data_IF_749214577950
#
_entry.id   IF_749214577950
#
_cell.length_a   1.000
_cell.length_b   1.000
_cell.length_c   1.000
_cell.angle_alpha   90.00
_cell.angle_beta   90.00
_cell.angle_gamma   90.00
#
_symmetry.space_group_name_H-M   'P 1'
#
loop_
_entity.id
_entity.type
_entity.pdbx_description
1 polymer ?
#
# COMPACT_ATOMS: atom_id res chain seq x y z
N UNK A 1 -27.64 23.05 4.38
CA UNK A 1 -27.32 23.95 2.74
C UNK A 1 -26.16 23.15 2.40
N UNK A 2 -26.10 22.61 1.20
CA UNK A 2 -24.87 21.77 0.84
C UNK A 2 -24.00 23.07 0.49
N UNK A 3 -22.83 23.11 0.67
CA UNK A 3 -21.95 23.60 0.13
C UNK A 3 -21.53 23.38 -1.24
N UNK A 4 -21.30 24.20 -2.26
CA UNK A 4 -21.30 23.82 -3.39
C UNK A 4 -19.61 23.82 -3.57
N UNK A 5 -19.77 22.59 -4.32
CA UNK A 5 -18.45 22.08 -5.20
C UNK A 5 -17.52 23.33 -6.17
N UNK A 6 -16.67 23.90 -5.44
CA UNK A 6 -15.72 24.69 -6.43
C UNK A 6 -14.81 23.60 -7.16
N UNK A 7 -14.42 23.24 -8.28
CA UNK A 7 -13.98 22.73 -9.07
C UNK A 7 -12.65 23.68 -9.41
N UNK A 8 -11.64 23.42 -8.24
CA UNK A 8 -10.47 23.57 -8.61
C UNK A 8 -9.80 23.53 -10.34
N UNK A 9 -10.13 23.97 -10.98
CA UNK A 9 -9.67 23.86 -12.39
C UNK A 9 -8.56 24.46 -12.35
N UNK A 10 -7.41 24.29 -11.93
CA UNK A 10 -6.13 25.14 -12.23
C UNK A 10 -5.78 25.34 -13.57
N UNK A 11 -5.38 26.42 -14.05
CA UNK A 11 -5.50 26.59 -15.56
C UNK A 11 -4.11 25.74 -15.95
N UNK A 12 -4.63 24.92 -16.52
CA UNK A 12 -3.02 23.75 -17.58
C UNK A 12 -2.29 24.92 -18.09
N UNK A 13 -1.42 25.64 -17.89
CA UNK A 13 -0.57 27.09 -18.62
C UNK A 13 0.03 26.74 -20.32
N UNK A 14 -0.15 25.16 -20.88
CA UNK A 14 0.78 24.85 -21.87
C UNK A 14 0.04 23.59 -22.95
N UNK A 15 -1.27 23.66 -23.28
CA UNK A 15 -2.03 23.30 -24.27
C UNK A 15 -1.74 24.04 -25.63
N UNK A 16 -0.97 25.19 -26.12
CA UNK A 16 -1.18 26.02 -27.28
C UNK A 16 0.04 26.22 -27.91
N UNK A 17 1.51 25.18 -27.93
CA UNK A 17 2.49 25.07 -28.36
C UNK A 17 2.49 23.84 -29.18
N UNK A 18 2.22 22.83 -29.15
CA UNK A 18 2.81 21.10 -29.86
C UNK A 18 2.11 21.35 -31.41
N UNK A 19 1.80 22.26 -31.94
CA UNK A 19 1.12 21.93 -33.71
C UNK A 19 1.95 21.84 -34.81
N UNK A 20 3.59 21.75 -34.17
CA UNK A 20 4.31 21.97 -34.97
C UNK A 20 5.75 21.12 -34.87
N UNK A 21 5.56 20.00 -34.27
CA UNK A 21 6.52 18.87 -34.35
C UNK A 21 6.48 17.99 -35.25
N UNK A 22 7.34 17.90 -35.87
CA UNK A 22 7.55 17.07 -37.82
C UNK A 22 7.10 15.27 -37.17
N UNK A 23 5.70 14.70 -37.51
CA UNK A 23 5.26 13.52 -37.06
C UNK A 23 5.86 12.31 -37.16
N UNK A 24 7.35 12.31 -37.79
CA UNK A 24 7.75 11.20 -38.30
C UNK A 24 8.77 10.65 -37.76
N UNK A 25 8.94 11.26 -36.78
CA UNK A 25 10.43 10.36 -35.50
C UNK A 25 10.59 10.65 -33.48
N UNK A 26 9.36 11.46 -33.41
CA UNK A 26 9.36 11.81 -32.26
C UNK A 26 8.41 11.04 -31.36
N UNK A 27 9.06 10.19 -30.33
CA UNK A 27 7.93 9.41 -28.99
C UNK A 27 7.10 10.28 -29.36
N UNK A 28 5.68 9.65 -28.82
CA UNK A 28 4.46 9.71 -28.56
C UNK A 28 4.05 10.61 -27.29
N UNK A 29 5.49 10.64 -26.45
CA UNK A 29 5.36 11.06 -25.38
C UNK A 29 6.53 12.26 -24.94
N UNK A 30 7.35 12.45 -25.83
CA UNK A 30 8.56 13.54 -26.09
C UNK A 30 7.98 14.77 -25.41
N UNK A 31 6.93 15.56 -25.68
CA UNK A 31 6.06 16.63 -24.86
C UNK A 31 5.89 16.52 -23.16
N UNK A 32 5.85 15.44 -23.01
CA UNK A 32 6.01 14.93 -21.39
C UNK A 32 6.85 14.74 -21.04
N UNK A 33 7.85 14.01 -21.52
CA UNK A 33 9.05 12.93 -20.53
C UNK A 33 9.57 13.63 -19.82
N UNK A 34 10.24 15.15 -20.09
CA UNK A 34 10.98 16.24 -19.65
C UNK A 34 9.97 16.66 -18.55
N UNK A 35 9.31 16.93 -18.32
CA UNK A 35 8.33 17.64 -17.59
C UNK A 35 8.54 17.36 -16.18
N UNK A 36 8.67 18.33 -15.31
CA UNK A 36 8.96 18.60 -13.82
C UNK A 36 7.67 18.14 -13.29
N UNK A 37 7.37 17.33 -12.36
CA UNK A 37 6.07 17.48 -11.48
C UNK A 37 5.82 18.83 -10.85
N UNK A 38 4.34 19.12 -10.97
CA UNK A 38 3.82 20.13 -10.38
C UNK A 38 3.98 20.81 -9.31
N UNK A 39 4.87 21.93 -8.73
CA UNK A 39 4.63 22.17 -7.23
C UNK A 39 3.83 23.31 -7.15
N UNK A 40 3.00 22.94 -5.93
CA UNK A 40 2.18 23.65 -5.41
C UNK A 40 2.64 24.27 -4.08
N UNK A 41 2.40 25.37 -3.64
CA UNK A 41 3.23 26.05 -2.33
C UNK A 41 2.54 25.89 -1.60
N UNK A 42 0.64 25.16 -1.55
CA UNK A 42 0.15 25.41 -0.47
C UNK A 42 0.33 23.42 -0.10
N UNK A 43 1.02 22.82 -0.76
CA UNK A 43 0.66 21.55 -0.90
C UNK A 43 2.40 20.66 -1.25
N UNK A 44 3.15 21.83 -0.28
CA UNK A 44 4.70 21.10 -0.66
C UNK A 44 4.85 19.29 -0.74
N UNK A 45 5.93 18.76 -1.58
CA UNK A 45 6.19 17.48 -0.87
C UNK A 45 5.61 16.45 0.24
N UNK A 46 5.09 15.73 0.15
CA UNK A 46 5.54 14.51 1.53
C UNK A 46 6.58 13.96 1.93
N UNK A 47 7.23 14.50 2.91
CA UNK A 47 8.87 13.77 3.30
C UNK A 47 8.54 12.05 2.83
N UNK A 48 9.69 11.62 3.25
CA UNK A 48 10.28 10.15 2.46
C UNK A 48 9.32 8.97 4.10
N UNK A 49 9.18 9.80 5.16
CA UNK A 49 9.05 8.97 6.71
C UNK A 49 7.19 9.37 6.33
N UNK A 50 6.51 10.50 6.37
CA UNK A 50 5.10 10.94 6.23
C UNK A 50 4.48 9.40 4.92
N UNK A 51 5.22 9.85 3.70
CA UNK A 51 4.88 9.05 2.89
C UNK A 51 5.06 7.32 3.37
N UNK A 52 5.84 6.55 3.72
CA UNK A 52 6.03 5.44 4.62
C UNK A 52 4.85 4.94 5.23
N UNK A 53 4.52 6.54 6.13
CA UNK A 53 3.21 6.70 7.48
C UNK A 53 1.83 5.77 6.55
N UNK A 54 1.46 6.29 5.72
CA UNK A 54 0.28 6.19 4.76
C UNK A 54 0.13 4.20 4.18
N UNK A 55 1.27 3.26 4.54
CA UNK A 55 1.00 2.44 4.51
C UNK A 55 1.21 1.23 5.72
N UNK A 56 1.16 2.39 6.86
CA UNK A 56 0.92 2.13 8.47
C UNK A 56 -0.32 0.75 8.80
N UNK A 57 -1.78 1.29 7.75
CA UNK A 57 -2.74 0.65 8.36
C UNK A 57 -2.46 -0.95 7.99
N UNK A 58 -1.31 -1.57 6.83
CA UNK A 58 -1.24 -2.56 6.66
C UNK A 58 -0.16 -3.53 7.39
N UNK A 59 0.72 -2.69 7.86
CA UNK A 59 1.42 -3.44 8.93
C UNK A 59 0.90 -4.30 9.97
N UNK A 60 -0.31 -4.55 10.08
CA UNK A 60 -1.01 -5.69 10.48
C UNK A 60 -1.27 -7.27 9.47
N UNK A 61 -0.24 -6.50 8.56
CA UNK A 61 -0.62 -8.04 7.23
C UNK A 61 0.67 -8.51 7.58
N UNK A 62 1.84 -7.62 8.34
CA UNK A 62 2.91 -8.55 8.64
C UNK A 62 2.61 -10.03 9.36
N UNK A 63 3.02 -11.18 8.69
CA UNK A 63 2.76 -12.64 9.25
C UNK A 63 2.49 -12.38 11.07
N UNK A 64 1.89 -12.80 11.30
CA UNK A 64 1.52 -12.92 13.32
C UNK A 64 2.59 -14.50 13.61
N UNK A 65 3.99 -14.25 12.98
CA UNK A 65 4.15 -15.88 13.12
C UNK A 65 4.46 -15.81 14.93
N UNK A 66 4.68 -14.87 15.67
CA UNK A 66 4.69 -14.98 17.20
C UNK A 66 3.09 -15.74 17.70
N UNK A 67 2.08 -15.08 16.98
CA UNK A 67 0.55 -15.54 17.57
C UNK A 67 0.86 -16.96 16.95
N UNK A 68 1.07 -17.51 15.44
CA UNK A 68 1.27 -19.07 15.09
C UNK A 68 2.04 -19.75 15.69
N UNK A 69 3.14 -19.49 16.17
CA UNK A 69 4.39 -20.47 17.73
C UNK A 69 3.19 -20.50 18.75
N UNK A 70 2.64 -19.20 19.23
CA UNK A 70 1.82 -19.36 20.24
C UNK A 70 0.96 -20.33 20.15
N UNK A 71 -0.17 -20.19 19.74
CA UNK A 71 -1.19 -21.59 19.52
C UNK A 71 -0.44 -23.07 19.63
N UNK A 72 1.23 -23.21 18.46
CA UNK A 72 1.68 -24.41 18.42
C UNK A 72 2.37 -25.32 19.96
N UNK A 73 2.74 -24.02 19.89
CA UNK A 73 3.06 -24.62 21.55
C UNK A 73 1.91 -24.96 22.63
N UNK A 74 0.47 -24.06 22.44
CA UNK A 74 -1.01 -24.33 23.02
C UNK A 74 -1.58 -25.92 22.62
N UNK A 75 -0.88 -26.14 21.54
CA UNK A 75 -1.49 -27.62 21.09
C UNK A 75 -0.71 -28.71 21.64
N UNK A 76 0.57 -28.57 21.80
CA UNK A 76 1.89 -29.77 21.88
C UNK A 76 1.45 -29.61 23.19
N UNK A 77 1.21 -28.60 24.05
CA UNK A 77 1.27 -28.77 25.58
C UNK A 77 -0.09 -29.86 26.00
N UNK A 78 -1.35 -29.69 25.28
CA UNK A 78 -2.18 -30.01 25.38
C UNK A 78 -2.38 -31.35 24.92
N UNK A 79 -1.34 -32.04 23.97
CA UNK A 79 -1.16 -33.01 23.65
C UNK A 79 -0.45 -34.39 24.92
N UNK A 80 0.57 -33.16 24.94
CA UNK A 80 1.23 -34.28 25.97
C UNK A 80 0.42 -34.42 27.13
N UNK A 81 -0.83 -33.73 27.56
CA UNK A 81 -1.65 -33.78 28.84
C UNK A 81 -2.65 -34.84 28.01
N UNK A 82 -2.75 -35.58 27.49
CA UNK A 82 -3.43 -36.58 26.60
C UNK A 82 -2.89 -37.61 26.61
N UNK A 83 -3.40 -38.63 28.02
CA UNK A 83 -2.40 -39.87 28.16
C UNK A 83 -3.30 -40.98 26.85
N UNK A 84 -2.91 -41.94 26.49
CA UNK A 84 -3.57 -42.65 25.17
C UNK A 84 -4.05 -43.49 26.09
N UNK A 85 -5.28 -43.81 25.21
CA UNK A 85 -6.57 -45.02 26.02
C UNK A 85 -6.02 -45.76 26.16
N UNK A 86 -5.41 -46.71 25.46
CA UNK A 86 -4.52 -47.89 25.70
C UNK A 86 -4.06 -47.89 26.58
N UNK A 87 -3.47 -46.50 27.11
CA UNK A 87 -2.29 -46.78 28.32
C UNK A 87 -3.25 -46.95 29.09
N UNK A 88 -4.00 -46.19 29.76
CA UNK A 88 -5.02 -45.93 30.65
C UNK A 88 -6.00 -47.33 31.48
N UNK A 89 -6.17 -47.85 29.75
CA UNK A 89 -7.25 -49.28 29.97
C UNK A 89 -6.95 -50.65 29.07
N UNK A 90 -5.54 -50.77 29.88
CA UNK A 90 -5.05 -51.83 29.15
C UNK A 90 -5.75 -52.67 28.41
N UNK A 91 -6.33 -53.56 29.45
CA UNK A 91 -7.62 -54.78 29.49
C UNK A 91 -9.29 -54.56 29.11
N UNK A 92 -9.31 -53.40 28.37
CA UNK A 92 -10.76 -53.26 27.16
C UNK A 92 -9.58 -53.29 25.76
#
# INVERSE_FOLDING_TARGET
MPKSNQQIRAPQPNLTKLSQLDSKLADPYQDIINLQPPHLPSHPPMSRTARAAQFMPFKALEPHEANIQAVEDLVEQKTDTYIEFDEIYPDF
#
